data_IF_941607237400
#
_entry.id   IF_941607237400
#
_cell.length_a   1.000
_cell.length_b   1.000
_cell.length_c   1.000
_cell.angle_alpha   90.00
_cell.angle_beta   90.00
_cell.angle_gamma   90.00
#
_symmetry.space_group_name_H-M   'P 1'
#
loop_
_entity.id
_entity.type
_entity.pdbx_description
1 polymer ?
#
# COMPACT_ATOMS: atom_id res chain seq x y z
N UNK A 1 -28.61 17.72 47.20
CA UNK A 1 -27.50 18.45 46.12
C UNK A 1 -27.51 17.72 44.79
N UNK A 2 -28.18 17.87 43.81
CA UNK A 2 -28.47 17.75 42.21
C UNK A 2 -27.09 18.02 41.88
N UNK A 3 -26.49 16.97 40.95
CA UNK A 3 -25.37 16.87 40.19
C UNK A 3 -25.82 17.38 38.86
N UNK A 4 -25.24 18.58 38.70
CA UNK A 4 -25.33 19.22 37.58
C UNK A 4 -24.59 18.57 36.28
N UNK A 5 -25.73 17.75 35.27
CA UNK A 5 -25.44 17.43 34.42
C UNK A 5 -24.87 18.49 33.31
N UNK A 6 -22.97 18.59 33.35
CA UNK A 6 -22.46 18.84 32.53
C UNK A 6 -22.97 19.50 30.83
N UNK A 7 -23.34 20.09 30.18
CA UNK A 7 -23.69 20.38 28.93
C UNK A 7 -22.77 19.77 27.71
N UNK A 8 -22.55 18.65 26.69
CA UNK A 8 -21.46 18.63 26.27
C UNK A 8 -21.19 20.35 25.06
N UNK A 9 -19.99 20.75 25.74
CA UNK A 9 -19.52 21.43 24.65
C UNK A 9 -19.64 21.80 23.12
N UNK A 10 -20.36 22.97 23.12
CA UNK A 10 -21.52 23.40 22.18
C UNK A 10 -20.67 23.66 20.42
N UNK A 11 -19.17 23.51 21.03
CA UNK A 11 -18.19 24.36 19.60
C UNK A 11 -17.24 23.15 19.37
N UNK A 12 -18.06 21.51 19.04
CA UNK A 12 -17.19 20.55 18.57
C UNK A 12 -17.60 20.82 16.80
N UNK A 13 -16.77 21.12 15.79
CA UNK A 13 -17.37 21.11 14.64
C UNK A 13 -18.07 20.09 13.85
N UNK A 14 -19.30 20.21 13.11
CA UNK A 14 -19.97 18.97 13.00
C UNK A 14 -19.44 17.60 12.23
N UNK A 15 -19.20 16.79 13.03
CA UNK A 15 -18.58 15.40 12.97
C UNK A 15 -19.48 15.13 11.02
N UNK A 16 -18.34 15.44 10.27
CA UNK A 16 -18.85 15.09 9.05
C UNK A 16 -18.47 13.39 8.68
N UNK A 17 -19.57 12.71 9.25
CA UNK A 17 -20.27 11.28 9.28
C UNK A 17 -20.08 10.14 8.09
N UNK A 18 -20.46 11.04 6.57
CA UNK A 18 -20.61 10.44 5.90
C UNK A 18 -19.25 11.00 3.95
N UNK A 19 -18.69 12.38 4.62
CA UNK A 19 -17.88 12.80 3.52
C UNK A 19 -16.58 12.17 3.19
N UNK A 20 -16.16 11.65 4.54
CA UNK A 20 -14.97 11.03 4.56
C UNK A 20 -14.60 9.28 4.01
N UNK A 21 -14.35 8.66 3.97
CA UNK A 21 -14.04 7.16 3.92
C UNK A 21 -14.06 7.13 5.67
N UNK A 22 -14.73 5.49 5.70
CA UNK A 22 -15.11 5.67 7.33
C UNK A 22 -14.00 4.90 7.69
N UNK A 23 -13.69 5.74 9.40
CA UNK A 23 -12.47 5.21 9.86
C UNK A 23 -13.43 4.24 11.31
N UNK A 24 -14.50 4.68 11.57
CA UNK A 24 -15.16 4.41 12.66
C UNK A 24 -16.56 3.35 12.32
N UNK A 25 -17.27 2.96 13.06
CA UNK A 25 -18.60 2.32 13.09
C UNK A 25 -19.62 3.17 12.73
N UNK A 26 -19.64 4.46 13.54
CA UNK A 26 -20.64 5.62 13.88
C UNK A 26 -20.65 5.60 12.01
N UNK A 27 -19.21 5.87 11.84
CA UNK A 27 -19.63 6.29 10.22
C UNK A 27 -19.74 5.41 8.91
N UNK A 28 -19.87 3.69 9.50
CA UNK A 28 -20.20 2.87 8.68
C UNK A 28 -21.72 3.31 8.67
N UNK A 29 -22.27 2.87 10.02
CA UNK A 29 -23.89 3.11 10.49
C UNK A 29 -24.49 3.88 10.24
N UNK A 30 -24.36 5.33 9.50
CA UNK A 30 -24.41 6.72 8.65
C UNK A 30 -24.37 6.49 7.14
N UNK A 31 -23.99 5.64 6.75
CA UNK A 31 -23.91 4.96 5.27
C UNK A 31 -24.63 3.66 5.17
N UNK A 32 -24.98 2.99 6.40
CA UNK A 32 -26.23 1.88 6.42
C UNK A 32 -25.09 0.92 6.17
N UNK A 33 -24.25 0.63 6.30
CA UNK A 33 -23.08 -0.31 6.20
C UNK A 33 -22.47 -1.40 7.01
N UNK A 34 -23.60 -2.53 7.23
CA UNK A 34 -23.23 -3.95 8.17
C UNK A 34 -21.38 -4.27 7.84
N UNK A 35 -20.79 -4.29 6.78
CA UNK A 35 -19.39 -4.43 6.27
C UNK A 35 -18.97 -3.96 5.41
N UNK A 36 -17.30 -3.60 5.10
CA UNK A 36 -16.96 -3.32 4.48
C UNK A 36 -16.29 -4.38 3.42
N UNK A 37 -15.96 -3.91 1.73
CA UNK A 37 -15.30 -4.66 1.61
C UNK A 37 -13.47 -4.90 1.55
N UNK A 38 -13.56 -3.75 1.24
CA UNK A 38 -11.87 -3.60 1.77
C UNK A 38 -11.42 -2.60 2.96
N UNK A 39 -10.44 -3.18 3.62
CA UNK A 39 -9.94 -2.56 4.39
C UNK A 39 -8.42 -1.67 4.50
N UNK A 40 -8.03 -0.65 4.33
CA UNK A 40 -6.82 -0.31 3.68
C UNK A 40 -6.15 0.71 5.53
N UNK A 41 -5.44 -0.60 5.40
CA UNK A 41 -4.39 0.16 6.55
C UNK A 41 -3.29 0.92 6.52
N UNK A 42 -2.95 1.90 6.64
CA UNK A 42 -2.34 3.09 6.25
C UNK A 42 -1.20 3.92 7.28
N UNK A 43 0.16 3.76 6.93
CA UNK A 43 1.26 4.55 8.27
C UNK A 43 1.04 5.92 7.99
N UNK A 44 0.41 7.15 7.70
CA UNK A 44 -0.16 7.87 7.63
C UNK A 44 -1.32 8.36 8.16
N UNK A 45 -1.41 9.73 8.90
CA UNK A 45 -2.57 9.96 9.16
C UNK A 45 -3.33 10.50 8.42
N UNK A 46 -4.85 10.03 8.42
CA UNK A 46 -5.93 10.01 6.88
C UNK A 46 -5.88 11.15 6.94
N UNK A 47 -5.37 11.66 5.55
CA UNK A 47 -6.00 13.23 4.86
C UNK A 47 -6.28 12.56 3.81
N UNK A 48 -7.66 12.94 3.89
CA UNK A 48 -8.43 13.34 2.54
C UNK A 48 -8.31 13.94 1.18
N UNK A 49 -7.32 13.61 0.52
CA UNK A 49 -6.63 14.66 -0.36
C UNK A 49 -6.26 13.52 -1.95
N UNK A 50 -5.96 13.72 -2.39
CA UNK A 50 -5.50 12.90 -3.95
C UNK A 50 -3.71 13.25 -3.98
N UNK A 51 -3.39 13.56 -3.65
CA UNK A 51 -1.66 13.44 -2.63
C UNK A 51 -1.28 12.62 -1.79
N UNK A 52 -2.44 12.08 -1.15
CA UNK A 52 -2.06 10.61 -0.11
C UNK A 52 -2.68 9.51 -0.85
N UNK A 53 -1.41 8.54 -0.93
CA UNK A 53 -2.20 7.09 -1.65
C UNK A 53 -2.60 6.59 -1.02
N UNK A 54 -3.47 6.18 0.11
CA UNK A 54 -4.14 5.63 0.58
C UNK A 54 -5.58 5.90 0.52
N UNK A 55 -5.67 7.03 0.47
CA UNK A 55 -7.09 8.25 0.30
C UNK A 55 -7.51 7.94 -1.06
N UNK A 56 -6.29 7.97 -2.05
CA UNK A 56 -6.76 8.29 -3.25
C UNK A 56 -7.20 6.67 -3.93
N UNK A 57 -6.10 5.53 -3.58
CA UNK A 57 -6.66 4.45 -4.12
C UNK A 57 -8.40 4.49 -3.14
N UNK A 58 -8.58 4.51 -1.65
CA UNK A 58 -9.71 4.49 -0.98
C UNK A 58 -10.65 5.10 -2.13
N UNK A 59 -10.71 6.02 -2.35
CA UNK A 59 -11.86 7.19 -2.85
C UNK A 59 -11.91 6.43 -4.93
N UNK A 60 -10.83 5.97 -5.39
CA UNK A 60 -10.71 5.26 -6.52
C UNK A 60 -11.76 3.91 -6.31
N UNK A 61 -11.53 3.43 -5.55
CA UNK A 61 -12.73 1.96 -5.23
C UNK A 61 -13.85 2.37 -4.64
N UNK A 62 -14.19 3.22 -3.80
CA UNK A 62 -15.15 3.85 -3.22
C UNK A 62 -16.04 4.19 -4.64
N UNK A 63 -15.36 5.16 -5.58
CA UNK A 63 -16.54 5.36 -7.04
C UNK A 63 -16.75 4.15 -7.70
N UNK A 64 -16.61 3.33 -7.47
CA UNK A 64 -16.30 1.83 -8.19
C UNK A 64 -17.37 1.02 -7.62
N UNK A 65 -18.31 1.18 -6.31
CA UNK A 65 -18.92 0.98 -5.84
C UNK A 65 -18.63 -0.44 -4.73
N UNK A 66 -17.34 -0.30 -3.92
CA UNK A 66 -16.94 -1.17 -3.10
C UNK A 66 -17.06 -0.08 -2.09
N UNK A 67 -17.64 -0.96 -0.85
CA UNK A 67 -17.14 -0.25 0.43
C UNK A 67 -16.25 -0.52 1.22
N UNK A 68 -15.16 1.09 1.00
CA UNK A 68 -14.11 0.74 1.60
C UNK A 68 -13.65 1.71 3.35
N UNK A 69 -12.73 1.04 4.01
CA UNK A 69 -12.61 1.57 5.28
C UNK A 69 -10.95 1.82 5.58
N UNK A 70 -10.91 2.75 6.44
CA UNK A 70 -9.50 3.37 6.56
C UNK A 70 -9.02 2.81 7.67
N UNK A 71 -7.62 2.52 8.31
CA UNK A 71 -7.30 2.49 9.42
C UNK A 71 -5.96 2.86 8.99
N UNK A 72 -6.16 4.26 9.85
CA UNK A 72 -4.48 5.27 9.55
C UNK A 72 -3.97 5.13 11.28
N UNK A 73 -2.70 4.86 11.13
CA UNK A 73 -1.66 4.96 12.52
C UNK A 73 -1.73 4.10 13.52
N UNK A 74 -2.54 2.52 12.99
CA UNK A 74 -2.94 1.46 14.16
C UNK A 74 -1.94 1.44 15.37
N UNK A 75 -2.62 1.38 16.38
CA UNK A 75 -1.12 0.51 17.20
C UNK A 75 -0.89 -0.71 16.51
N UNK A 76 0.02 -1.27 17.19
CA UNK A 76 0.59 -2.39 17.00
C UNK A 76 1.09 -3.28 17.75
N UNK A 77 0.84 -2.96 19.28
CA UNK A 77 0.89 -3.93 20.10
C UNK A 77 0.12 -5.14 20.34
N UNK A 78 -1.02 -5.23 20.00
CA UNK A 78 -1.72 -6.15 18.85
C UNK A 78 -2.63 -5.85 17.91
N UNK A 79 -4.11 -6.76 18.07
CA UNK A 79 -5.26 -6.48 16.59
C UNK A 79 -5.99 -5.58 16.58
N UNK A 80 -5.96 -5.44 18.07
CA UNK A 80 -7.26 -4.48 18.41
C UNK A 80 -7.78 -3.18 18.02
N UNK A 81 -7.16 -2.51 17.27
CA UNK A 81 -7.51 -1.33 16.46
C UNK A 81 -7.70 -1.63 14.96
N UNK A 82 -6.87 -2.94 15.21
CA UNK A 82 -7.41 -3.31 13.32
C UNK A 82 -8.82 -3.93 13.29
N UNK A 83 -9.54 -4.17 14.47
CA UNK A 83 -10.76 -5.60 14.19
C UNK A 83 -12.05 -3.90 14.08
N UNK A 84 -11.34 -2.87 14.41
CA UNK A 84 -12.45 -1.59 15.01
C UNK A 84 -13.88 -1.37 13.63
N UNK A 85 -13.32 -1.91 12.81
CA UNK A 85 -14.10 -1.63 11.50
C UNK A 85 -14.42 -3.38 10.82
N UNK A 86 -14.30 -4.51 11.71
CA UNK A 86 -14.51 -5.78 11.12
C UNK A 86 -14.14 -6.01 10.44
N UNK A 87 -14.44 -7.63 9.88
CA UNK A 87 -13.78 -8.44 8.66
C UNK A 87 -14.25 -7.47 8.12
N UNK A 88 -13.35 -7.22 6.79
CA UNK A 88 -13.57 -6.83 5.38
C UNK A 88 -13.84 -8.18 4.25
N UNK A 89 -14.58 -8.21 3.56
CA UNK A 89 -15.20 -9.15 2.30
C UNK A 89 -14.10 -9.74 1.47
N UNK A 90 -13.60 -8.80 1.09
CA UNK A 90 -12.65 -9.06 -0.10
C UNK A 90 -11.00 -9.16 0.18
N UNK A 91 -10.83 -8.19 0.89
CA UNK A 91 -9.62 -8.10 1.15
C UNK A 91 -8.61 -7.14 2.36
N UNK A 92 -7.68 -6.81 2.81
CA UNK A 92 -7.05 -6.27 3.48
C UNK A 92 -6.04 -5.86 2.68
N UNK A 93 -5.65 -4.29 2.41
CA UNK A 93 -4.71 -3.27 1.44
C UNK A 93 -4.03 -3.11 2.53
N UNK A 94 -2.55 -2.83 2.53
CA UNK A 94 -1.85 -2.08 3.49
C UNK A 94 -0.47 -1.93 3.03
N UNK A 95 -0.35 -0.27 3.65
CA UNK A 95 0.44 0.91 2.70
C UNK A 95 1.36 1.11 4.30
N UNK A 96 2.59 1.31 4.17
CA UNK A 96 3.68 2.01 4.95
C UNK A 96 3.15 3.46 4.78
N UNK A 97 2.63 4.45 3.85
CA UNK A 97 1.80 5.41 3.75
C UNK A 97 2.63 6.16 2.46
N UNK A 98 2.73 7.72 2.16
CA UNK A 98 3.39 8.48 1.26
C UNK A 98 5.03 8.12 1.37
N UNK A 99 5.39 7.56 2.40
CA UNK A 99 6.99 7.51 2.57
C UNK A 99 7.36 5.93 3.19
N UNK A 100 8.68 5.73 3.04
CA UNK A 100 9.19 4.29 3.21
C UNK A 100 8.96 4.53 5.07
N UNK A 101 8.74 3.72 5.53
CA UNK A 101 8.75 3.77 6.85
C UNK A 101 9.58 3.84 7.82
N UNK A 102 10.89 3.45 7.44
CA UNK A 102 12.55 3.74 7.79
C UNK A 102 12.95 5.43 7.54
N UNK A 103 12.71 5.67 6.31
CA UNK A 103 13.13 6.88 5.67
C UNK A 103 12.35 7.85 6.45
N UNK A 104 10.66 7.83 7.15
CA UNK A 104 10.11 8.44 7.32
C UNK A 104 10.64 8.83 9.22
N UNK A 105 11.34 7.74 9.82
CA UNK A 105 11.77 7.87 11.03
C UNK A 105 13.54 8.15 11.05
N UNK A 106 14.38 8.06 10.23
CA UNK A 106 15.51 8.30 9.65
C UNK A 106 16.08 9.13 8.82
N UNK A 107 17.02 10.28 8.83
CA UNK A 107 17.76 10.77 7.77
C UNK A 107 18.70 10.04 7.35
N UNK A 108 19.57 10.47 6.09
CA UNK A 108 20.16 9.85 5.53
C UNK A 108 21.55 9.25 6.14
N UNK A 109 21.51 10.29 7.32
CA UNK A 109 22.88 9.74 8.53
C UNK A 109 22.43 9.02 9.30
N UNK A 110 21.24 7.95 9.39
CA UNK A 110 20.84 7.06 10.63
C UNK A 110 20.06 8.19 11.45
N UNK A 111 20.19 9.38 11.54
CA UNK A 111 19.72 9.97 12.47
C UNK A 111 18.07 9.77 12.76
N UNK A 112 17.83 9.52 14.03
CA UNK A 112 16.21 10.02 14.38
C UNK A 112 15.56 11.27 14.13
N UNK A 113 14.82 11.31 12.92
CA UNK A 113 13.66 13.42 12.81
C UNK A 113 13.04 12.96 13.88
N UNK A 114 13.03 14.49 14.20
CA UNK A 114 12.15 15.37 15.72
C UNK A 114 10.98 15.28 15.23
N UNK A 115 10.67 15.30 13.77
CA UNK A 115 9.34 15.13 13.07
C UNK A 115 8.67 13.86 12.51
N UNK A 116 7.52 13.70 12.16
CA UNK A 116 6.92 12.62 10.99
C UNK A 116 6.03 13.50 10.59
N UNK A 117 6.35 14.06 9.39
CA UNK A 117 5.36 15.20 8.89
C UNK A 117 4.06 14.59 8.55
N UNK A 118 3.77 12.92 8.21
CA UNK A 118 2.74 12.26 8.01
C UNK A 118 1.67 11.90 9.34
N UNK A 119 2.35 12.80 10.38
CA UNK A 119 1.57 12.47 11.78
C UNK A 119 1.07 13.59 12.28
N UNK A 120 -0.21 13.27 13.11
CA UNK A 120 -0.77 14.76 13.79
C UNK A 120 0.47 15.27 14.85
N UNK A 121 0.10 16.43 14.76
CA UNK A 121 0.83 17.57 15.44
C UNK A 121 2.78 16.76 14.80
N UNK A 122 2.91 16.49 13.72
CA UNK A 122 4.37 16.24 14.00
C UNK A 122 4.82 14.63 14.55
N UNK A 123 4.20 14.15 15.34
CA UNK A 123 4.01 13.47 15.99
C UNK A 123 5.08 11.95 15.56
N UNK A 124 6.33 11.92 16.30
CA UNK A 124 7.05 10.63 15.80
C UNK A 124 6.19 9.26 16.82
N UNK A 125 6.86 8.09 16.04
CA UNK A 125 6.38 6.57 16.44
C UNK A 125 5.02 6.70 16.75
N UNK A 126 4.64 7.36 15.76
CA UNK A 126 2.86 6.48 15.41
C UNK A 126 2.91 5.61 14.35
N UNK A 127 4.07 4.91 14.22
CA UNK A 127 4.00 3.93 12.71
C UNK A 127 4.90 3.48 12.94
N UNK A 128 5.02 1.56 13.29
CA UNK A 128 6.24 0.81 13.73
C UNK A 128 7.23 1.00 12.21
N UNK A 129 8.64 0.55 12.60
CA UNK A 129 9.69 0.35 11.69
C UNK A 129 9.25 -0.97 10.39
N UNK A 130 9.27 -0.66 9.19
CA UNK A 130 8.63 -1.72 9.10
C UNK A 130 7.60 -2.31 8.14
N UNK A 131 6.67 -0.69 8.41
CA UNK A 131 5.31 -0.98 8.91
C UNK A 131 4.87 -1.54 7.75
N UNK A 132 4.50 -1.86 6.46
CA UNK A 132 4.06 -2.98 5.68
C UNK A 132 4.14 -4.32 6.61
N UNK A 133 5.43 -4.40 7.01
CA UNK A 133 6.05 -6.03 7.37
C UNK A 133 4.77 -6.52 8.72
N UNK A 134 5.02 -5.23 10.00
CA UNK A 134 3.88 -5.44 11.36
C UNK A 134 2.22 -5.62 10.48
N UNK A 135 1.79 -4.05 10.03
CA UNK A 135 0.59 -4.65 9.55
C UNK A 135 0.34 -6.07 8.87
N UNK A 136 1.00 -6.26 8.25
CA UNK A 136 0.85 -7.58 7.64
C UNK A 136 0.26 -8.49 8.71
N UNK A 137 1.37 -8.39 9.56
CA UNK A 137 1.14 -9.64 10.93
C UNK A 137 0.19 -9.65 11.32
N UNK A 138 -0.61 -7.96 11.82
CA UNK A 138 -1.51 -7.54 12.51
C UNK A 138 -2.55 -7.92 11.59
N UNK A 139 -2.77 -7.61 10.67
CA UNK A 139 -3.89 -7.92 9.70
C UNK A 139 -3.96 -9.37 9.73
N UNK A 140 -3.19 -10.38 9.32
CA UNK A 140 -3.41 -11.69 9.51
C UNK A 140 -4.06 -12.17 11.01
N UNK A 141 -3.44 -11.70 11.74
CA UNK A 141 -4.04 -12.23 13.20
C UNK A 141 -5.56 -11.67 13.65
N UNK A 142 -5.71 -10.62 13.52
CA UNK A 142 -7.30 -10.03 13.59
C UNK A 142 -8.05 -10.73 12.32
N UNK A 143 -7.45 -11.22 11.37
CA UNK A 143 -8.61 -11.92 9.81
C UNK A 143 -8.07 -12.66 9.64
N UNK A 144 -7.77 -14.07 10.54
CA UNK A 144 -7.41 -15.37 9.62
C UNK A 144 -8.31 -15.66 8.44
N UNK A 145 -7.05 -16.36 7.39
CA UNK A 145 -7.50 -16.72 6.11
C UNK A 145 -8.24 -15.47 5.11
N UNK A 146 -7.99 -14.11 5.44
CA UNK A 146 -8.17 -13.00 4.43
C UNK A 146 -7.32 -12.63 3.78
N UNK A 147 -7.44 -12.63 2.38
CA UNK A 147 -6.07 -12.09 1.63
C UNK A 147 -6.19 -10.68 2.12
N UNK A 148 -4.61 -10.67 1.93
CA UNK A 148 -3.81 -9.08 2.35
C UNK A 148 -2.73 -8.98 1.04
N UNK A 149 -3.24 -7.84 0.72
CA UNK A 149 -2.19 -7.24 -0.36
C UNK A 149 -1.19 -5.88 -0.08
N UNK A 150 -0.41 -6.43 -0.64
CA UNK A 150 0.59 -4.98 0.01
C UNK A 150 0.24 -4.22 -1.30
N UNK A 151 0.93 -2.70 -1.24
CA UNK A 151 0.67 -1.46 -1.62
C UNK A 151 1.60 -0.21 -1.24
N UNK A 152 1.94 0.54 -2.50
CA UNK A 152 2.86 1.61 -1.98
C UNK A 152 3.94 1.55 -2.26
N UNK A 153 4.80 2.71 -1.74
CA UNK A 153 6.40 3.04 -2.20
C UNK A 153 7.38 1.98 -1.35
N UNK A 154 6.96 1.35 0.08
CA UNK A 154 7.71 0.69 0.95
C UNK A 154 7.42 -0.58 0.03
N UNK A 155 6.57 -1.13 -0.20
CA UNK A 155 6.42 -2.40 -0.91
C UNK A 155 6.69 -2.73 -1.89
N UNK A 156 6.27 -1.57 -3.04
CA UNK A 156 7.17 -1.47 -4.34
C UNK A 156 8.80 -1.16 -4.54
N UNK A 157 9.34 -1.08 -3.64
CA UNK A 157 10.64 -0.78 -3.85
C UNK A 157 11.46 -1.82 -3.36
N UNK A 158 10.70 -2.83 -2.39
CA UNK A 158 10.98 -4.05 -1.79
C UNK A 158 10.76 -4.96 -2.28
N UNK A 159 10.30 -5.22 -3.65
CA UNK A 159 9.50 -6.39 -4.33
C UNK A 159 10.22 -7.23 -4.88
N UNK A 160 11.70 -7.07 -5.05
CA UNK A 160 12.98 -8.31 -4.71
C UNK A 160 13.58 -7.94 -4.30
N UNK A 161 14.98 -8.64 -4.18
CA UNK A 161 16.26 -8.86 -3.32
C UNK A 161 16.44 -7.34 -3.77
N UNK A 162 16.73 -6.78 -2.33
CA UNK A 162 17.05 -4.97 -2.31
C UNK A 162 18.16 -5.05 -1.40
N UNK A 163 19.15 -3.93 -1.61
CA UNK A 163 20.09 -3.38 0.00
C UNK A 163 19.07 -2.79 0.89
N UNK A 164 19.21 -3.25 1.96
CA UNK A 164 18.71 -2.25 2.87
C UNK A 164 19.86 -1.64 3.77
N UNK A 165 19.68 0.19 3.35
CA UNK A 165 20.64 1.04 3.79
C UNK A 165 20.55 0.64 5.63
N UNK A 166 19.55 0.82 5.96
CA UNK A 166 19.29 1.02 7.50
C UNK A 166 20.34 -0.17 8.41
N UNK A 167 20.12 -1.60 7.63
CA UNK A 167 20.51 -2.75 8.50
C UNK A 167 21.98 -3.16 7.66
N UNK A 168 22.69 -2.45 6.44
CA UNK A 168 23.63 -2.59 5.72
C UNK A 168 23.98 -3.98 5.49
N UNK A 169 22.56 -4.73 4.83
CA UNK A 169 22.81 -5.93 4.11
C UNK A 169 21.67 -6.25 2.89
N UNK A 170 21.96 -6.82 2.17
CA UNK A 170 20.88 -7.23 1.09
C UNK A 170 20.08 -8.28 1.80
N UNK A 171 18.53 -7.84 1.69
CA UNK A 171 17.37 -8.64 2.20
C UNK A 171 16.45 -9.08 1.22
N UNK A 172 15.70 -9.94 1.70
CA UNK A 172 14.70 -10.98 0.46
C UNK A 172 13.93 -9.58 0.47
N UNK A 173 12.97 -10.25 -0.61
CA UNK A 173 11.57 -9.44 -1.35
C UNK A 173 10.50 -9.34 0.08
N UNK A 174 10.49 -8.35 0.11
CA UNK A 174 9.34 -7.94 1.53
C UNK A 174 7.78 -9.15 1.26
N UNK A 175 7.66 -9.08 0.33
CA UNK A 175 6.41 -10.90 0.10
C UNK A 175 6.69 -11.82 0.88
N UNK A 176 8.10 -12.19 0.64
CA UNK A 176 8.88 -13.46 1.72
C UNK A 176 8.89 -13.28 2.67
N UNK A 177 9.17 -12.07 3.29
CA UNK A 177 9.63 -11.63 4.88
C UNK A 177 8.32 -11.45 5.43
N UNK A 178 6.99 -10.71 4.61
CA UNK A 178 5.35 -10.56 5.34
C UNK A 178 4.98 -11.58 4.89
N UNK A 179 5.10 -12.59 4.06
CA UNK A 179 4.01 -13.70 3.86
C UNK A 179 3.09 -12.86 3.30
N UNK A 180 2.55 -11.87 3.28
CA UNK A 180 1.38 -11.49 2.10
C UNK A 180 0.93 -12.15 1.14
N UNK A 181 -0.43 -11.87 0.46
CA UNK A 181 -0.77 -12.99 -0.87
C UNK A 181 -0.43 -12.37 -1.79
N UNK A 182 -0.77 -11.15 -2.16
CA UNK A 182 0.09 -10.37 -3.35
C UNK A 182 0.34 -9.07 -2.96
N UNK A 183 1.16 -8.69 -3.75
CA UNK A 183 1.82 -7.09 -3.67
C UNK A 183 1.28 -6.28 -5.10
N UNK A 184 0.96 -5.16 -4.74
CA UNK A 184 0.68 -4.44 -6.00
C UNK A 184 1.63 -3.22 -5.80
N UNK A 185 2.35 -2.96 -6.78
CA UNK A 185 3.72 -1.94 -7.19
C UNK A 185 3.35 -1.35 -8.47
N UNK A 186 3.95 0.44 -8.58
CA UNK A 186 4.26 1.61 -9.27
C UNK A 186 2.36 1.87 -9.21
N UNK A 187 1.98 2.29 -10.15
CA UNK A 187 0.49 3.10 -10.36
C UNK A 187 -0.95 1.59 -9.79
N UNK A 188 -0.94 1.93 -8.33
CA UNK A 188 -1.47 1.28 -7.89
C UNK A 188 -3.39 0.59 -8.78
N UNK A 189 -4.03 1.83 -9.13
CA UNK A 189 -5.44 2.19 -9.10
C UNK A 189 -5.95 0.76 -10.23
N UNK A 190 -5.43 0.78 -11.22
CA UNK A 190 -5.79 -0.38 -12.52
C UNK A 190 -5.77 -1.68 -11.36
N UNK A 191 -4.88 -1.98 -10.84
CA UNK A 191 -4.25 -3.32 -10.48
C UNK A 191 -5.09 -3.97 -9.18
N UNK A 192 -5.34 -2.75 -8.05
CA UNK A 192 -6.61 -2.81 -6.74
C UNK A 192 -7.46 -2.62 -7.46
N UNK A 193 -8.16 -2.24 -8.65
CA UNK A 193 -9.31 -2.20 -8.71
C UNK A 193 -10.15 -3.84 -9.38
N UNK A 194 -8.80 -4.08 -10.39
CA UNK A 194 -9.15 -5.52 -11.05
C UNK A 194 -8.67 -6.52 -10.00
N UNK A 195 -8.06 -6.92 -9.14
CA UNK A 195 -8.18 -7.41 -7.88
C UNK A 195 -9.54 -7.44 -6.90
N UNK A 196 -10.08 -5.87 -6.60
CA UNK A 196 -11.36 -6.02 -6.01
C UNK A 196 -12.17 -7.06 -6.62
N UNK A 197 -12.37 -6.42 -8.08
CA UNK A 197 -13.54 -7.04 -8.43
C UNK A 197 -13.60 -8.24 -9.01
N UNK A 198 -12.15 -9.12 -9.33
CA UNK A 198 -12.19 -10.60 -9.83
C UNK A 198 -12.58 -10.82 -8.21
N UNK A 199 -12.44 -10.92 -7.39
CA UNK A 199 -12.50 -11.26 -5.49
C UNK A 199 -14.34 -10.86 -5.26
N UNK A 200 -14.77 -10.27 -5.51
CA UNK A 200 -15.78 -9.82 -5.58
C UNK A 200 -16.69 -10.86 -6.73
N UNK A 201 -16.03 -11.07 -8.14
CA UNK A 201 -16.54 -11.87 -8.71
C UNK A 201 -16.54 -13.66 -8.34
N UNK A 202 -15.70 -13.95 -7.60
CA UNK A 202 -15.86 -15.21 -6.45
C UNK A 202 -14.14 -15.64 -6.73
N UNK A 203 -13.35 -14.89 -7.47
CA UNK A 203 -12.33 -15.59 -7.72
C UNK A 203 -11.38 -15.37 -5.97
N UNK A 204 -10.38 -16.41 -6.27
CA UNK A 204 -9.62 -16.74 -4.86
C UNK A 204 -8.64 -15.64 -5.20
N UNK A 205 -7.69 -15.36 -4.24
CA UNK A 205 -6.60 -14.32 -4.10
C UNK A 205 -4.98 -15.44 -5.14
N UNK A 206 -5.71 -17.19 -4.90
CA UNK A 206 -4.84 -17.84 -6.02
C UNK A 206 -4.93 -17.71 -7.19
N UNK A 207 -5.93 -17.17 -7.68
CA UNK A 207 -6.17 -17.01 -9.41
C UNK A 207 -5.58 -15.65 -9.92
N UNK A 208 -5.28 -14.28 -9.30
CA UNK A 208 -4.80 -13.42 -9.29
C UNK A 208 -3.28 -13.63 -9.85
N UNK A 209 -3.01 -14.34 -10.81
CA UNK A 209 -1.69 -14.66 -11.00
C UNK A 209 -1.45 -14.23 -11.95
N UNK A 210 -2.03 -13.44 -13.10
CA UNK A 210 -2.13 -12.47 -14.45
C UNK A 210 -2.35 -11.22 -14.60
N UNK A 211 -2.75 -10.39 -13.08
CA UNK A 211 -2.91 -9.04 -12.95
C UNK A 211 -1.93 -8.34 -13.02
N UNK A 212 -1.66 -7.49 -14.44
CA UNK A 212 -0.73 -6.42 -14.52
C UNK A 212 -0.04 -5.38 -12.95
N UNK A 213 1.51 -4.83 -12.94
CA UNK A 213 1.67 -4.64 -11.50
C UNK A 213 1.17 -4.65 -10.46
N UNK A 214 1.79 -6.48 -10.42
CA UNK A 214 1.25 -7.52 -9.31
C UNK A 214 2.00 -8.12 -9.34
N UNK A 215 2.39 -8.68 -8.34
CA UNK A 215 3.81 -9.95 -7.68
C UNK A 215 2.86 -10.85 -6.37
N UNK A 216 3.21 -11.92 -7.12
CA UNK A 216 3.24 -12.94 -5.72
C UNK A 216 4.10 -13.87 -5.60
N UNK A 217 4.21 -14.76 -4.60
CA UNK A 217 5.00 -16.28 -4.67
C UNK A 217 4.52 -16.81 -5.47
N UNK A 218 5.70 -17.94 -6.23
CA UNK A 218 5.52 -19.19 -6.46
C UNK A 218 5.84 -20.54 -5.79
N UNK A 219 5.40 -21.65 -5.19
CA UNK A 219 5.60 -22.58 -4.73
C UNK A 219 6.91 -23.68 -5.16
N UNK A 220 7.85 -24.37 -4.56
CA UNK A 220 8.39 -25.34 -5.75
C UNK A 220 7.74 -26.04 -6.39
N UNK A 221 8.22 -26.15 -7.93
CA UNK A 221 7.52 -26.97 -8.28
C UNK A 221 6.86 -25.92 -9.83
N UNK A 222 6.21 -24.97 -8.94
CA UNK A 222 5.74 -24.01 -10.10
C UNK A 222 6.31 -22.80 -10.87
N UNK A 223 7.72 -22.86 -10.30
CA UNK A 223 8.58 -21.81 -11.17
C UNK A 223 9.58 -22.56 -12.46
N UNK A 224 10.03 -23.63 -11.91
CA UNK A 224 11.47 -23.77 -12.08
C UNK A 224 11.20 -24.46 -13.87
N UNK A 225 10.49 -24.57 -13.97
CA UNK A 225 10.51 -24.75 -15.94
C UNK A 225 9.90 -23.67 -16.48
N UNK A 226 9.67 -22.65 -15.80
CA UNK A 226 9.40 -21.36 -16.78
C UNK A 226 10.78 -21.42 -17.62
N UNK A 227 10.01 -20.93 -18.99
CA UNK A 227 11.57 -20.68 -20.03
C UNK A 227 11.79 -19.50 -19.95
N UNK A 228 13.46 -18.65 -19.50
CA UNK A 228 13.23 -17.64 -19.61
C UNK A 228 13.23 -16.91 -20.66
N UNK A 229 12.80 -15.65 -20.22
CA UNK A 229 12.53 -14.58 -22.02
C UNK A 229 13.82 -14.34 -22.55
N UNK A 230 13.71 -14.52 -23.67
CA UNK A 230 14.64 -14.08 -24.87
C UNK A 230 14.10 -12.78 -25.59
N UNK A 231 13.06 -12.36 -26.02
CA UNK A 231 12.45 -11.32 -26.52
C UNK A 231 11.58 -10.48 -26.03
N UNK A 232 11.32 -8.98 -25.75
CA UNK A 232 10.01 -8.56 -25.12
C UNK A 232 8.92 -9.09 -25.87
N UNK A 233 9.00 -9.91 -26.86
CA UNK A 233 6.88 -10.16 -26.80
C UNK A 233 6.99 -11.49 -26.91
N UNK A 234 7.63 -12.48 -26.27
CA UNK A 234 7.64 -14.00 -26.14
C UNK A 234 7.13 -14.01 -25.07
N UNK A 235 6.43 -13.14 -23.86
CA UNK A 235 5.46 -12.62 -22.91
C UNK A 235 6.55 -13.60 -21.55
N UNK A 236 7.66 -14.07 -22.02
CA UNK A 236 8.60 -14.94 -21.00
C UNK A 236 8.68 -14.50 -19.80
N UNK A 237 9.00 -14.78 -18.05
CA UNK A 237 9.59 -14.05 -17.40
C UNK A 237 11.22 -13.62 -17.30
N UNK A 238 11.68 -12.71 -17.29
CA UNK A 238 13.40 -12.61 -17.00
C UNK A 238 13.44 -13.00 -15.63
N UNK A 239 14.66 -14.13 -15.56
CA UNK A 239 14.79 -14.92 -14.34
C UNK A 239 16.38 -13.51 -13.63
N UNK A 240 16.02 -13.48 -12.75
CA UNK A 240 16.77 -12.41 -12.02
C UNK A 240 17.88 -13.53 -11.02
N UNK A 241 18.96 -13.01 -10.84
CA UNK A 241 19.86 -13.88 -9.86
C UNK A 241 19.14 -13.97 -8.68
N UNK A 242 19.46 -15.17 -7.98
CA UNK A 242 18.79 -15.04 -6.94
C UNK A 242 18.74 -14.68 -5.62
N UNK A 243 18.21 -14.72 -4.35
CA UNK A 243 18.72 -13.47 -3.35
C UNK A 243 19.77 -14.74 -2.96
N UNK A 244 19.81 -15.50 -2.77
CA UNK A 244 21.51 -16.40 -2.56
C UNK A 244 22.48 -15.77 -3.04
N UNK A 245 22.62 -15.75 -4.53
CA UNK A 245 23.62 -15.06 -5.31
C UNK A 245 23.84 -13.63 -5.32
N UNK A 246 22.48 -12.79 -4.71
CA UNK A 246 22.35 -11.14 -4.88
C UNK A 246 23.34 -11.10 -3.68
N UNK A 247 23.41 -12.12 -2.16
CA UNK A 247 23.16 -11.43 -0.91
C UNK A 247 25.04 -12.04 -0.30
N UNK A 248 25.63 -12.70 -1.42
CA UNK A 248 26.86 -13.15 -1.76
C UNK A 248 27.99 -12.58 -2.69
N UNK A 249 27.20 -11.84 -3.49
CA UNK A 249 28.12 -11.44 -4.32
C UNK A 249 27.41 -9.68 -4.53
N UNK A 250 28.63 -8.64 -5.02
CA UNK A 250 28.05 -7.78 -5.28
C UNK A 250 28.02 -7.03 -7.24
N UNK A 251 28.34 -8.35 -7.61
CA UNK A 251 28.38 -8.23 -9.37
C UNK A 251 27.00 -8.60 -9.43
N UNK A 252 26.98 -10.15 -9.01
CA UNK A 252 25.30 -10.50 -8.70
C UNK A 252 24.05 -9.61 -8.48
N UNK A 253 24.54 -8.88 -6.97
CA UNK A 253 23.66 -8.14 -6.99
C UNK A 253 23.30 -6.42 -8.00
N UNK A 254 24.60 -6.19 -8.70
CA UNK A 254 25.13 -4.94 -9.65
C UNK A 254 23.82 -5.47 -11.09
N UNK A 255 24.44 -7.03 -11.40
CA UNK A 255 23.78 -7.81 -12.85
C UNK A 255 22.32 -7.76 -12.44
N UNK A 256 21.78 -8.04 -11.53
CA UNK A 256 20.38 -7.91 -10.82
C UNK A 256 19.29 -6.92 -10.76
N UNK A 257 20.48 -5.79 -10.19
CA UNK A 257 19.57 -4.44 -10.18
C UNK A 257 19.38 -3.95 -11.97
N UNK A 258 20.75 -3.85 -12.89
CA UNK A 258 20.49 -3.72 -14.14
C UNK A 258 18.81 -3.96 -14.57
N UNK A 259 19.20 -6.03 -14.73
CA UNK A 259 17.95 -6.45 -15.35
C UNK A 259 16.81 -5.68 -14.80
N UNK A 260 16.36 -5.69 -13.60
CA UNK A 260 15.14 -4.95 -12.95
C UNK A 260 14.91 -3.60 -13.54
N UNK A 261 15.69 -2.67 -13.65
CA UNK A 261 15.30 -1.17 -14.05
C UNK A 261 15.14 -1.27 -15.25
N UNK A 262 15.60 -2.57 -16.31
CA UNK A 262 15.12 -2.70 -17.53
C UNK A 262 13.92 -2.81 -17.80
N UNK A 263 13.26 -3.94 -16.83
CA UNK A 263 11.70 -3.88 -16.86
C UNK A 263 10.75 -3.44 -16.25
N UNK A 264 10.79 -2.11 -15.52
CA UNK A 264 10.22 -0.89 -14.84
C UNK A 264 9.25 -0.14 -16.03
N UNK A 265 8.99 -0.10 -17.25
CA UNK A 265 8.35 1.01 -18.26
C UNK A 265 7.02 -0.11 -18.74
N UNK A 266 5.87 -0.03 -18.48
CA UNK A 266 4.52 -0.78 -19.13
C UNK A 266 4.81 -1.38 -20.48
N UNK A 267 5.35 -0.68 -21.09
CA UNK A 267 5.48 -0.56 -23.00
C UNK A 267 6.38 -1.74 -22.91
N UNK A 268 7.26 -2.32 -22.70
CA UNK A 268 8.35 -3.28 -22.66
C UNK A 268 8.67 -4.19 -21.96
N UNK A 269 8.18 -3.41 -20.51
CA UNK A 269 8.88 -4.51 -19.32
C UNK A 269 8.43 -6.24 -19.42
N UNK A 270 8.77 -7.11 -19.64
CA UNK A 270 8.32 -7.99 -19.40
C UNK A 270 8.36 -8.77 -17.93
N UNK A 271 7.37 -9.88 -17.91
CA UNK A 271 7.44 -10.43 -16.13
C UNK A 271 8.79 -10.65 -15.98
N UNK A 272 9.28 -10.79 -14.33
CA UNK A 272 10.21 -11.03 -13.88
C UNK A 272 10.08 -11.85 -12.68
N UNK A 273 11.28 -12.89 -12.75
CA UNK A 273 10.75 -14.02 -11.49
C UNK A 273 12.25 -14.09 -10.59
N UNK A 274 12.35 -13.63 -9.48
CA UNK A 274 13.42 -14.18 -8.80
C UNK A 274 13.38 -15.18 -7.43
N UNK A 275 14.04 -15.95 -7.64
CA UNK A 275 14.38 -17.42 -6.53
C UNK A 275 14.95 -16.78 -5.34
N UNK A 276 13.97 -16.98 -4.16
CA UNK A 276 14.75 -16.91 -2.67
C UNK A 276 14.14 -18.45 -1.68
N UNK A 277 15.29 -19.30 -2.04
CA UNK A 277 15.44 -20.45 -1.69
C UNK A 277 14.36 -21.09 -2.49
N UNK A 278 13.44 -22.09 -1.85
CA UNK A 278 12.94 -23.02 -3.22
C UNK A 278 11.67 -22.23 -3.29
N UNK A 279 11.27 -21.19 -2.88
CA UNK A 279 9.81 -20.56 -3.84
C UNK A 279 10.43 -19.35 -4.48
N UNK A 280 9.85 -19.12 -5.66
CA UNK A 280 10.09 -17.70 -6.04
C UNK A 280 9.05 -16.34 -5.99
N UNK A 281 9.48 -15.03 -6.05
CA UNK A 281 8.54 -13.86 -6.50
C UNK A 281 8.90 -13.95 -8.02
N UNK A 282 7.55 -14.08 -8.53
CA UNK A 282 6.76 -13.86 -9.69
C UNK A 282 6.35 -12.24 -9.60
N UNK A 283 6.89 -11.77 -10.62
CA UNK A 283 6.13 -10.06 -11.15
C UNK A 283 5.77 -9.60 -12.36
N UNK A 284 4.45 -9.66 -12.45
CA UNK A 284 3.80 -9.61 -13.83
C UNK A 284 4.34 -7.96 -14.06
N UNK A 285 4.09 -8.00 -15.20
CA UNK A 285 4.72 -6.63 -15.91
C UNK A 285 4.00 -5.25 -15.14
N UNK A 286 4.40 -4.22 -15.07
CA UNK A 286 4.39 -2.91 -14.66
C UNK A 286 2.69 -2.48 -15.11
N UNK A 287 1.50 -1.99 -14.56
CA UNK A 287 0.08 -1.76 -14.97
C UNK A 287 0.39 -0.46 -16.06
N UNK A 288 -0.06 -0.72 -17.15
CA UNK A 288 -0.53 0.53 -17.89
C UNK A 288 -0.84 1.68 -17.12
N UNK A 289 -0.41 2.88 -17.55
CA UNK A 289 -0.71 4.08 -16.84
C UNK A 289 -2.77 4.34 -17.07
N UNK A 290 -2.90 4.83 -15.95
CA UNK A 290 -4.47 5.64 -16.67
C UNK A 290 -4.16 6.55 -17.94
N UNK A 291 -5.21 6.28 -18.63
CA UNK A 291 -5.56 7.21 -19.53
C UNK A 291 -6.15 9.10 -19.19
N UNK A 292 -6.10 9.97 -19.94
CA UNK A 292 -6.39 11.01 -19.64
C UNK A 292 -7.52 11.39 -18.77
N UNK A 293 -8.58 10.63 -19.59
CA UNK A 293 -9.97 10.53 -19.20
C UNK A 293 -10.21 9.84 -17.72
N UNK A 294 -9.75 8.55 -17.23
CA UNK A 294 -9.56 7.74 -16.33
C UNK A 294 -9.18 8.78 -14.87
N UNK A 295 -7.91 8.94 -15.58
CA UNK A 295 -6.69 10.12 -14.75
C UNK A 295 -7.67 12.01 -14.31
N UNK A 296 -8.60 12.08 -15.12
CA UNK A 296 -9.59 13.25 -14.72
C UNK A 296 -10.67 13.06 -14.12
N UNK A 297 -11.31 12.10 -14.13
CA UNK A 297 -12.24 11.29 -13.34
C UNK A 297 -11.72 11.02 -11.94
N UNK A 298 -10.54 10.42 -11.41
CA UNK A 298 -10.12 10.51 -10.49
C UNK A 298 -9.56 11.33 -9.80
N UNK A 299 -8.91 12.64 -10.51
CA UNK A 299 -8.96 13.79 -10.01
C UNK A 299 -10.35 14.81 -9.39
N UNK A 300 -11.57 14.46 -10.42
CA UNK A 300 -12.75 14.96 -9.94
C UNK A 300 -13.56 14.35 -9.11
N UNK A 301 -12.83 13.15 -8.50
CA UNK A 301 -13.55 12.22 -7.15
C UNK A 301 -13.55 13.43 -5.99
N UNK A 302 -14.73 13.23 -5.19
CA UNK A 302 -15.47 14.22 -3.95
C UNK A 302 -14.39 13.82 -2.64
N UNK A 303 -13.03 14.43 -3.16
CA UNK A 303 -12.72 14.35 -1.59
C UNK A 303 -12.51 15.59 -1.52
N UNK A 304 -12.38 15.35 0.67
CA UNK A 304 -12.49 16.26 1.43
C UNK A 304 -11.66 17.76 1.04
N UNK A 305 -10.20 17.15 0.51
CA UNK A 305 -9.11 18.02 0.35
C UNK A 305 -8.71 18.42 1.89
N UNK A 306 -8.94 18.02 3.09
CA UNK A 306 -8.98 17.96 4.44
C UNK A 306 -8.35 16.92 5.23
N UNK A 307 -7.37 17.16 6.73
CA UNK A 307 -7.44 15.73 7.23
C UNK A 307 -8.54 15.50 7.99
N UNK A 308 -9.03 14.04 8.13
CA UNK A 308 -10.34 13.48 9.04
C UNK A 308 -10.25 13.97 10.10
N UNK A 309 -12.13 14.58 10.39
CA UNK A 309 -12.10 15.27 12.16
C UNK A 309 -11.58 14.38 13.07
N UNK A 310 -11.08 13.13 13.38
CA UNK A 310 -10.52 12.89 14.30
C UNK A 310 -9.16 13.29 14.38
N UNK A 311 -8.90 13.88 13.80
CA UNK A 311 -7.60 14.53 14.43
C UNK A 311 -7.76 15.94 14.97
N UNK A 312 -8.83 16.87 15.06
CA UNK A 312 -9.78 17.98 15.35
C UNK A 312 -8.82 19.19 14.75
N UNK A 313 -7.85 19.89 15.64
CA UNK A 313 -7.00 20.94 15.13
C UNK A 313 -5.72 20.50 14.81
N UNK A 314 -5.62 19.55 14.91
CA UNK A 314 -4.33 18.93 15.02
C UNK A 314 -3.49 19.56 13.40
N UNK A 315 -2.13 19.35 13.37
CA UNK A 315 -1.45 20.28 12.27
C UNK A 315 -1.05 18.88 11.57
N UNK A 316 -0.91 18.79 10.68
CA UNK A 316 -0.42 17.55 9.69
C UNK A 316 0.23 18.15 8.29
N UNK A 317 1.96 18.29 8.58
CA UNK A 317 3.07 19.04 8.42
C UNK A 317 2.78 18.77 6.68
N UNK A 318 2.55 17.44 6.41
CA UNK A 318 2.90 16.87 5.00
C UNK A 318 1.34 17.25 4.19
N UNK A 319 0.16 17.92 4.88
CA UNK A 319 -0.68 18.22 4.25
C UNK A 319 -0.64 19.93 3.87
N UNK A 320 0.00 20.19 4.61
CA UNK A 320 0.23 21.96 4.25
C UNK A 320 0.91 22.70 3.36
N UNK A 321 1.98 20.93 2.60
CA UNK A 321 2.83 21.37 1.81
C UNK A 321 1.75 21.26 0.38
N UNK A 322 0.86 20.53 0.72
CA UNK A 322 -0.20 19.99 -0.90
C UNK A 322 -1.34 20.80 -1.19
N UNK A 323 -2.24 21.48 0.17
CA UNK A 323 -3.07 21.88 0.24
C UNK A 323 -3.91 22.91 -0.80
N UNK A 324 -2.86 23.41 -1.08
CA UNK A 324 -3.13 24.32 -2.10
C UNK A 324 -2.21 24.18 -3.53
N UNK A 325 -2.16 23.07 -3.54
CA UNK A 325 -1.19 22.21 -5.18
C UNK A 325 -2.29 21.87 -6.06
N UNK A 326 -1.76 22.18 -7.37
CA UNK A 326 -2.51 21.84 -8.36
C UNK A 326 -1.70 21.01 -9.18
N UNK A 327 -2.35 19.59 -9.49
CA UNK A 327 -1.25 18.45 -10.26
C UNK A 327 -1.45 18.77 -11.59
N UNK A 328 -0.30 19.05 -12.43
CA UNK A 328 -0.11 19.29 -13.45
C UNK A 328 0.56 18.09 -14.17
N UNK A 329 0.94 17.34 -13.61
CA UNK A 329 1.57 15.91 -14.28
C UNK A 329 1.56 15.14 -13.48
N UNK A 330 1.53 13.83 -13.64
CA UNK A 330 1.41 12.56 -13.04
C UNK A 330 2.08 11.68 -13.55
N UNK A 331 3.38 10.96 -12.87
CA UNK A 331 4.34 9.84 -13.52
C UNK A 331 5.38 10.20 -13.08
N UNK A 332 6.16 8.82 -12.57
CA UNK A 332 7.71 8.96 -12.15
C UNK A 332 8.54 9.02 -13.62
N UNK A 333 9.40 9.94 -13.16
CA UNK A 333 10.34 10.83 -14.51
C UNK A 333 11.23 9.43 -14.53
N UNK A 334 11.49 8.30 -14.21
CA UNK A 334 11.90 7.31 -14.66
C UNK A 334 11.30 6.19 -15.51
N UNK A 335 10.24 6.91 -15.77
CA UNK A 335 9.27 5.83 -16.54
C UNK A 335 8.79 4.84 -16.00
N UNK A 336 8.52 4.32 -14.50
CA UNK A 336 7.98 3.57 -13.34
C UNK A 336 6.51 4.78 -13.25
#
# INVERSE_FOLDING_TARGET
MGLVKLRPSRDRPARDLVGFLPTTREEMDARGWDAIDVLIINGDAYVDHPAFGAALIGRFLEARGFRVGVISQPRWDGPEDILRLGRPRLFVGITAGNLDSMLNKLTAQKKVRSEDHYSPDGRTGTRPNRASLVYTNLARQAFPGLPVVLGGIEASLRRIAHYDYWSDSVRRSVLVDSKADLLIFGMGERPVWEVAERLRGGATVADLRDIRGTAHLRNPGEWEDLEPSRFVRDGRPVRLPSYEEVAADKAAFSAMSRAFQYETNPGNARPLIQAHGARAVYLNPPARPLETSAMDELYDLPFQRRPHWIYGDARIPAFDTVKHSIVTMRGCFGGC
#
